data_IF_962956795824
#
_entry.id   IF_962956795824
#
_cell.length_a   1.000
_cell.length_b   1.000
_cell.length_c   1.000
_cell.angle_alpha   90.00
_cell.angle_beta   90.00
_cell.angle_gamma   90.00
#
_symmetry.space_group_name_H-M   'P 1'
#
loop_
_entity.id
_entity.type
_entity.pdbx_description
1 polymer ?
#
# COMPACT_ATOMS: atom_id res chain seq x y z
N UNK A 1 8.65 19.60 -2.13
CA UNK A 1 7.90 18.68 -1.03
C UNK A 1 8.31 17.93 -0.39
N UNK A 2 7.96 17.61 0.65
CA UNK A 2 8.32 16.42 1.02
C UNK A 2 7.29 15.37 0.83
N UNK A 3 7.15 14.41 0.76
CA UNK A 3 6.07 12.88 0.61
C UNK A 3 5.18 13.09 1.56
N UNK A 4 5.32 13.32 2.81
CA UNK A 4 4.22 13.45 3.51
C UNK A 4 3.73 14.55 3.65
N UNK A 5 4.21 16.16 3.21
CA UNK A 5 3.13 17.23 2.99
C UNK A 5 2.28 17.18 2.29
N UNK A 6 2.24 16.48 1.08
CA UNK A 6 2.00 15.50 -0.18
C UNK A 6 0.48 14.57 -0.19
N UNK A 7 1.36 13.57 1.10
CA UNK A 7 0.00 12.29 1.73
C UNK A 7 -0.76 13.40 2.27
N UNK A 8 -0.63 13.99 3.24
CA UNK A 8 -1.49 15.29 3.56
C UNK A 8 -2.38 15.96 3.14
N UNK A 9 -1.67 16.74 1.95
CA UNK A 9 -2.67 17.60 1.39
C UNK A 9 -3.71 16.57 0.19
N UNK A 10 -3.46 15.37 -0.10
CA UNK A 10 -4.06 14.29 -0.92
C UNK A 10 -5.58 14.07 -0.03
N UNK A 11 -5.31 14.20 0.84
CA UNK A 11 -6.77 13.75 2.00
C UNK A 11 -7.65 14.92 1.53
N UNK A 12 -7.78 16.11 1.28
CA UNK A 12 -8.38 17.07 1.13
C UNK A 12 -8.31 17.36 -0.22
N UNK A 13 -7.44 17.18 -0.83
CA UNK A 13 -7.15 18.27 -1.83
C UNK A 13 -7.46 17.34 -3.57
N UNK A 14 -8.34 17.21 -4.39
CA UNK A 14 -8.19 16.11 -5.58
C UNK A 14 -6.94 16.73 -6.66
N UNK A 15 -6.85 17.51 -6.31
CA UNK A 15 -5.23 17.94 -7.21
C UNK A 15 -3.93 17.39 -6.51
N UNK A 16 -3.90 17.73 -5.27
CA UNK A 16 -2.59 17.13 -4.87
C UNK A 16 -2.71 15.42 -4.61
N UNK A 17 -4.07 14.60 -4.52
CA UNK A 17 -4.34 13.65 -4.88
C UNK A 17 -3.87 13.27 -6.15
N UNK A 18 -3.69 13.91 -7.50
CA UNK A 18 -3.41 13.48 -8.75
C UNK A 18 -2.18 13.78 -8.94
N UNK A 19 -1.95 14.49 -8.45
CA UNK A 19 -0.04 14.81 -7.91
C UNK A 19 1.03 13.54 -7.43
N UNK A 20 -0.33 13.53 -6.32
CA UNK A 20 0.76 12.16 -5.33
C UNK A 20 0.55 10.65 -6.15
N UNK A 21 -0.70 10.61 -7.30
CA UNK A 21 -0.19 9.35 -8.13
C UNK A 21 0.45 9.99 -9.14
N UNK A 22 0.75 11.17 -9.75
CA UNK A 22 1.77 11.12 -10.59
C UNK A 22 3.35 11.28 -10.62
N UNK A 23 3.87 11.63 -9.16
CA UNK A 23 5.14 11.35 -8.08
C UNK A 23 5.35 10.05 -7.74
N UNK A 24 3.81 8.99 -7.34
CA UNK A 24 4.22 7.88 -7.06
C UNK A 24 4.62 6.90 -8.30
N UNK A 25 4.02 7.00 -9.25
CA UNK A 25 3.93 6.37 -10.58
C UNK A 25 5.24 6.44 -11.15
N UNK A 26 5.74 7.55 -10.76
CA UNK A 26 7.16 7.91 -11.33
C UNK A 26 8.51 7.23 -10.66
N UNK A 27 8.21 6.98 -8.96
CA UNK A 27 8.75 7.19 -8.22
C UNK A 27 8.90 5.39 -7.88
N UNK A 28 7.95 4.95 -8.72
CA UNK A 28 7.80 3.41 -7.87
C UNK A 28 7.45 2.66 -9.51
N UNK A 29 8.42 2.70 -10.52
CA UNK A 29 8.34 2.51 -11.97
C UNK A 29 7.49 0.64 -12.01
N UNK A 30 7.84 -0.14 -11.10
CA UNK A 30 6.90 -1.52 -10.93
C UNK A 30 5.42 -1.03 -11.43
N UNK A 31 4.78 0.01 -10.66
CA UNK A 31 3.54 0.21 -10.64
C UNK A 31 3.12 0.72 -11.51
N UNK A 32 3.70 1.32 -12.60
CA UNK A 32 3.83 2.08 -13.62
C UNK A 32 2.73 1.13 -15.66
N UNK A 33 3.16 0.16 -15.17
CA UNK A 33 2.71 -0.58 -16.32
C UNK A 33 1.06 -0.82 -15.99
N UNK A 34 1.51 -0.73 -14.80
CA UNK A 34 -0.34 -1.29 -14.12
C UNK A 34 -1.34 -0.67 -13.88
N UNK A 35 -1.00 0.62 -13.96
CA UNK A 35 -2.10 2.00 -13.79
C UNK A 35 -2.45 1.75 -12.62
N UNK A 36 -2.03 1.79 -11.66
CA UNK A 36 -2.56 1.55 -10.31
C UNK A 36 -2.73 2.68 -9.96
N UNK A 37 -4.10 3.30 -9.09
CA UNK A 37 -4.32 4.97 -8.71
C UNK A 37 -5.12 4.37 -7.10
N UNK A 38 -4.47 5.63 -6.94
CA UNK A 38 -4.84 5.69 -5.42
C UNK A 38 -6.35 6.51 -5.90
N UNK A 39 -7.25 6.17 -4.91
CA UNK A 39 -8.67 6.82 -5.52
C UNK A 39 -9.07 7.69 -4.04
N UNK A 40 -8.53 7.28 -3.12
CA UNK A 40 -8.36 8.12 -1.71
C UNK A 40 -7.35 7.74 -0.76
N UNK A 41 -7.07 8.99 0.01
CA UNK A 41 -6.08 8.53 1.11
C UNK A 41 -6.32 9.21 2.24
N UNK A 42 -6.42 9.04 3.42
CA UNK A 42 -6.80 9.43 4.66
C UNK A 42 -5.59 9.03 5.76
N UNK A 43 -5.79 9.64 6.83
CA UNK A 43 -4.87 9.37 8.09
C UNK A 43 -5.23 7.46 8.55
N UNK A 44 -6.67 7.03 8.07
CA UNK A 44 -6.50 5.86 8.83
C UNK A 44 -7.27 4.97 7.51
N UNK A 45 -7.42 5.41 6.58
CA UNK A 45 -7.51 4.57 5.27
C UNK A 45 -7.27 5.10 4.20
N UNK A 46 -6.78 3.45 2.98
CA UNK A 46 -6.13 3.91 1.62
C UNK A 46 -7.06 3.42 0.79
N UNK A 47 -8.02 3.30 -0.01
CA UNK A 47 -8.48 3.17 -1.36
C UNK A 47 -7.67 3.20 -2.62
N UNK A 48 -6.88 1.84 -3.13
CA UNK A 48 -5.94 1.78 -4.50
C UNK A 48 -6.65 0.79 -5.45
N UNK A 49 -6.91 1.82 -6.46
CA UNK A 49 -8.11 1.35 -7.93
C UNK A 49 -6.60 0.30 -8.40
N UNK A 50 -7.04 -1.03 -9.01
CA UNK A 50 -6.12 -1.73 -10.12
C UNK A 50 -7.08 -1.98 -11.31
N UNK A 51 -6.68 -1.20 -12.53
CA UNK A 51 -8.40 -1.33 -13.28
C UNK A 51 -7.87 -2.43 -14.05
N UNK A 52 -8.88 -2.91 -14.96
CA UNK A 52 -9.19 -3.70 -16.11
C UNK A 52 -8.58 -3.83 -17.05
N UNK A 53 -7.05 -3.67 -17.67
CA UNK A 53 -6.68 -3.38 -18.58
C UNK A 53 -5.84 -4.46 -19.08
N UNK A 54 -5.38 -4.36 -20.21
CA UNK A 54 -4.72 -5.60 -20.99
C UNK A 54 -3.19 -6.44 -20.26
N UNK A 55 -2.48 -4.92 -19.62
CA UNK A 55 -1.31 -5.46 -18.98
C UNK A 55 -1.54 -6.28 -17.49
N UNK A 56 -3.00 -6.11 -17.09
CA UNK A 56 -3.52 -6.41 -15.92
C UNK A 56 -3.89 -8.01 -16.03
N UNK A 57 -4.33 -8.61 -17.21
CA UNK A 57 -5.08 -9.88 -17.49
C UNK A 57 -4.17 -11.22 -17.23
N UNK A 58 -4.48 -12.05 -16.97
CA UNK A 58 -3.79 -13.48 -17.27
C UNK A 58 -4.44 -13.93 -18.58
N UNK A 59 -3.88 -15.42 -18.55
CA UNK A 59 -4.11 -15.79 -20.01
C UNK A 59 -6.06 -16.34 -19.65
N UNK A 60 -6.61 -16.19 -18.86
CA UNK A 60 -8.38 -16.15 -18.84
C UNK A 60 -8.86 -15.26 -18.84
N UNK A 61 -8.25 -14.08 -19.36
CA UNK A 61 -9.16 -12.60 -19.20
C UNK A 61 -9.30 -12.44 -17.86
N UNK A 62 -9.12 -12.83 -16.81
CA UNK A 62 -9.29 -12.25 -15.63
C UNK A 62 -8.46 -11.56 -14.88
N UNK A 63 -8.31 -10.28 -13.64
CA UNK A 63 -7.16 -9.82 -13.49
C UNK A 63 -5.97 -10.51 -12.78
N UNK A 64 -5.00 -10.72 -12.91
CA UNK A 64 -3.76 -11.50 -12.63
C UNK A 64 -3.49 -11.52 -11.29
N UNK A 65 -3.30 -12.54 -10.59
CA UNK A 65 -3.03 -12.83 -9.42
C UNK A 65 -1.70 -12.24 -8.58
N UNK A 66 -0.85 -12.17 -9.50
CA UNK A 66 0.17 -10.96 -9.05
C UNK A 66 0.15 -9.51 -8.85
N UNK A 67 -0.91 -8.84 -9.85
CA UNK A 67 -1.63 -7.95 -10.01
C UNK A 67 -2.00 -7.53 -8.60
N UNK A 68 -3.43 -8.41 -7.91
CA UNK A 68 -4.10 -8.42 -6.65
C UNK A 68 -2.68 -8.07 -5.46
N UNK A 69 -1.83 -9.10 -5.61
CA UNK A 69 -0.85 -8.80 -4.83
C UNK A 69 -0.11 -7.76 -4.60
N UNK A 70 0.08 -6.92 -5.56
CA UNK A 70 1.09 -5.69 -5.87
C UNK A 70 0.11 -4.64 -5.21
N UNK A 71 -1.45 -4.73 -6.05
CA UNK A 71 -1.87 -3.47 -5.13
C UNK A 71 -2.21 -3.85 -3.54
N UNK A 72 -2.25 -4.71 -2.79
CA UNK A 72 -2.28 -5.17 -1.50
C UNK A 72 -1.00 -4.65 -1.03
N UNK A 73 -0.01 -5.00 -1.45
CA UNK A 73 1.36 -4.83 -0.91
C UNK A 73 1.53 -3.41 -0.90
N UNK A 74 0.77 -2.23 -2.24
CA UNK A 74 1.10 -0.81 -2.45
C UNK A 74 0.25 -0.32 -1.51
N UNK A 75 -0.93 -0.82 -0.73
CA UNK A 75 -2.14 -0.27 -0.18
C UNK A 75 -1.25 0.06 1.39
N UNK A 76 -1.08 -1.20 1.88
CA UNK A 76 -0.26 -1.30 3.25
C UNK A 76 0.65 -0.41 3.67
N UNK A 77 1.87 -0.84 2.75
CA UNK A 77 2.93 0.09 2.35
C UNK A 77 2.50 1.46 2.61
N UNK A 78 2.00 2.26 1.66
CA UNK A 78 1.47 3.49 1.66
C UNK A 78 1.04 4.06 2.63
N UNK A 79 -0.21 3.59 3.11
CA UNK A 79 -0.91 3.70 4.47
C UNK A 79 -0.01 3.70 5.92
N UNK A 80 0.87 2.84 5.96
CA UNK A 80 2.23 2.61 6.94
C UNK A 80 3.05 3.92 6.53
N UNK A 81 3.34 4.26 5.24
CA UNK A 81 4.57 5.82 5.43
C UNK A 81 3.68 6.55 4.97
N UNK A 82 2.41 6.92 5.69
CA UNK A 82 1.44 8.43 5.91
C UNK A 82 1.48 7.99 7.03
N UNK A 83 2.30 7.61 7.97
CA UNK A 83 1.80 7.28 9.56
C UNK A 83 2.83 7.74 10.26
N UNK A 84 4.10 7.40 9.07
CA UNK A 84 6.24 6.82 9.52
C UNK A 84 7.01 8.58 8.47
N UNK A 85 7.59 8.82 9.62
CA UNK A 85 8.77 9.92 8.55
C UNK A 85 9.27 9.24 7.64
N UNK A 86 9.79 9.38 6.37
CA UNK A 86 10.71 8.18 5.60
C UNK A 86 12.22 8.57 5.70
N UNK A 87 11.93 9.87 6.24
CA UNK A 87 13.60 9.94 6.26
C UNK A 87 14.06 9.47 7.89
N UNK A 88 12.99 8.74 8.60
CA UNK A 88 13.50 8.75 10.19
C UNK A 88 13.32 6.62 9.71
N UNK A 89 13.09 6.27 9.08
CA UNK A 89 12.24 4.87 8.83
C UNK A 89 12.56 4.34 7.98
N UNK A 90 12.90 3.06 7.75
CA UNK A 90 12.80 2.14 6.82
C UNK A 90 11.62 1.24 6.73
N UNK A 91 10.70 0.86 5.66
CA UNK A 91 9.68 0.09 5.77
C UNK A 91 9.80 -0.81 4.26
N UNK A 92 10.14 -2.04 4.99
CA UNK A 92 10.66 -3.26 3.79
C UNK A 92 9.87 -4.22 4.19
N UNK A 93 8.99 -4.93 2.96
CA UNK A 93 7.96 -6.06 2.93
C UNK A 93 8.88 -7.25 3.79
N UNK A 94 8.52 -7.95 4.40
CA UNK A 94 9.45 -9.29 4.87
C UNK A 94 8.51 -10.58 4.48
N UNK A 95 7.24 -10.39 4.33
CA UNK A 95 6.41 -11.18 3.45
C UNK A 95 5.26 -11.46 3.41
N UNK A 96 4.70 -11.95 2.06
CA UNK A 96 3.01 -11.51 1.62
C UNK A 96 2.51 -13.00 1.69
N UNK A 97 1.21 -12.95 2.04
CA UNK A 97 0.30 -14.29 1.58
C UNK A 97 -0.77 -13.98 0.90
N UNK A 98 -0.88 -14.35 0.02
CA UNK A 98 -2.53 -14.01 -0.58
C UNK A 98 -3.28 -15.13 -0.43
N UNK A 99 -4.63 -15.05 -0.45
CA UNK A 99 -5.62 -16.17 -0.47
C UNK A 99 -6.94 -15.57 -1.67
N UNK A 100 -7.02 -16.38 -2.32
CA UNK A 100 -7.88 -15.72 -3.86
C UNK A 100 -9.13 -16.63 -3.49
N UNK A 101 -10.38 -15.39 -4.04
CA UNK A 101 -11.68 -16.27 -3.62
C UNK A 101 -12.18 -16.64 -5.08
N UNK A 102 -12.23 -14.97 -5.56
CA UNK A 102 -13.10 -14.86 -6.83
C UNK A 102 -12.27 -14.78 -8.41
N UNK A 103 -12.41 -14.98 -8.87
CA UNK A 103 -12.41 -14.19 -10.60
C UNK A 103 -12.26 -13.14 -10.78
N UNK A 104 -11.54 -12.07 -10.83
CA UNK A 104 -11.88 -10.66 -11.36
C UNK A 104 -12.30 -10.43 -12.92
N UNK A 105 -13.64 -9.59 -13.26
CA UNK A 105 -13.46 -9.55 -14.58
C UNK A 105 -13.64 -8.16 -14.13
N UNK A 106 -13.54 -7.05 -13.57
CA UNK A 106 -13.86 -5.87 -14.02
C UNK A 106 -12.49 -5.12 -13.25
N UNK A 107 -12.74 -4.01 -12.55
CA UNK A 107 -11.33 -3.26 -11.87
C UNK A 107 -11.70 -3.61 -11.05
N UNK A 108 -10.85 -3.55 -9.80
CA UNK A 108 -10.97 -3.96 -8.36
C UNK A 108 -10.17 -3.08 -7.70
N UNK A 109 -10.57 -3.06 -6.16
CA UNK A 109 -10.13 -1.78 -5.39
C UNK A 109 -9.34 -2.91 -4.14
N UNK A 110 -8.58 -2.26 -3.49
CA UNK A 110 -7.62 -2.65 -2.29
C UNK A 110 -8.13 -1.42 -1.63
N UNK A 111 -8.86 -1.99 -0.30
CA UNK A 111 -8.85 -0.91 0.80
C UNK A 111 -8.34 -1.91 2.36
N UNK A 112 -7.46 -0.76 2.54
CA UNK A 112 -6.77 -1.08 3.62
C UNK A 112 -6.89 0.09 5.05
N UNK A 113 -7.21 -0.21 5.78
CA UNK A 113 -7.45 0.97 7.00
C UNK A 113 -6.55 0.58 8.08
N UNK A 114 -6.09 1.74 9.12
CA UNK A 114 -5.05 1.43 10.27
C UNK A 114 -5.98 2.74 10.75
N UNK A 115 -5.55 2.25 12.32
CA UNK A 115 -5.73 2.72 13.48
C UNK A 115 -4.49 3.84 14.02
N UNK A 116 -4.79 5.32 14.31
CA UNK A 116 -3.84 6.15 14.97
C UNK A 116 -3.31 5.10 16.42
N UNK A 117 -3.77 4.63 17.28
CA UNK A 117 -3.72 4.22 18.27
C UNK A 117 -2.83 2.77 18.18
N UNK A 118 -3.24 2.07 16.86
CA UNK A 118 -2.56 0.76 16.67
C UNK A 118 -1.10 1.11 16.17
N UNK A 119 -1.16 2.05 15.55
CA UNK A 119 0.47 2.51 15.28
C UNK A 119 1.33 2.73 16.34
N UNK A 120 0.64 3.77 17.25
CA UNK A 120 1.37 3.87 18.31
C UNK A 120 1.81 2.70 19.13
N UNK A 121 0.95 2.11 19.52
CA UNK A 121 0.97 0.76 20.25
C UNK A 121 2.25 -0.23 19.51
N UNK A 122 1.73 -0.51 18.14
CA UNK A 122 3.03 -1.18 17.70
C UNK A 122 3.93 -1.32 16.61
N UNK A 123 4.50 0.20 16.57
CA UNK A 123 5.32 0.87 16.16
C UNK A 123 6.13 1.76 16.52
N UNK A 124 5.66 2.69 17.13
CA UNK A 124 5.95 3.78 17.49
C UNK A 124 6.65 3.35 19.28
N UNK A 125 5.99 2.91 20.18
CA UNK A 125 6.11 2.75 21.30
C UNK A 125 7.37 1.75 21.41
N UNK A 126 7.25 0.24 20.76
CA UNK A 126 7.97 -0.72 20.45
C UNK A 126 9.67 -0.15 19.92
N UNK A 127 9.68 0.47 18.84
CA UNK A 127 10.80 1.64 18.28
C UNK A 127 11.79 2.08 19.26
N UNK A 128 11.33 2.63 20.58
CA UNK A 128 11.57 3.24 21.32
C UNK A 128 13.06 2.79 22.31
N UNK A 129 12.56 1.40 22.52
CA UNK A 129 13.37 0.13 22.91
C UNK A 129 14.17 -0.95 22.15
N UNK A 130 13.53 -0.70 20.76
CA UNK A 130 13.93 -1.72 19.99
C UNK A 130 14.52 -1.37 18.72
N UNK A 131 15.35 -2.08 17.65
CA UNK A 131 16.28 -1.68 16.56
C UNK A 131 15.46 -1.41 15.14
N UNK A 132 13.97 -2.30 15.31
CA UNK A 132 13.69 -3.08 14.79
C UNK A 132 12.13 -3.45 15.06
N UNK A 133 10.59 -3.31 14.32
CA UNK A 133 9.71 -4.10 14.30
C UNK A 133 9.06 -4.05 13.52
N UNK A 134 8.24 -5.33 13.72
CA UNK A 134 7.50 -6.15 12.75
C UNK A 134 5.98 -5.89 12.98
N UNK A 135 5.02 -5.84 11.68
CA UNK A 135 4.04 -5.56 11.45
C UNK A 135 3.13 -6.30 11.11
N UNK A 136 2.04 -7.41 11.39
CA UNK A 136 1.58 -7.97 10.14
C UNK A 136 0.09 -6.74 9.83
N UNK A 137 -0.11 -7.11 8.56
CA UNK A 137 -1.43 -6.35 8.29
C UNK A 137 -1.99 -6.81 7.12
N UNK A 138 -3.86 -6.82 7.12
CA UNK A 138 -4.43 -7.88 6.18
C UNK A 138 -5.22 -6.18 5.64
N UNK A 139 -5.47 -7.07 4.30
CA UNK A 139 -5.82 -6.16 3.36
C UNK A 139 -7.07 -6.79 2.08
N UNK A 140 -8.02 -6.22 2.28
CA UNK A 140 -9.15 -7.12 1.40
C UNK A 140 -9.27 -6.39 -0.01
N UNK A 141 -9.42 -7.29 -1.20
CA UNK A 141 -9.45 -6.38 -2.34
C UNK A 141 -10.66 -7.18 -3.05
N UNK A 142 -11.82 -6.19 -3.30
CA UNK A 142 -13.36 -6.40 -4.15
C UNK A 142 -13.06 -5.70 -5.35
N UNK A 143 -13.83 -6.19 -6.55
CA UNK A 143 -14.20 -5.78 -7.76
C UNK A 143 -15.06 -4.65 -7.45
N UNK A 144 -15.16 -3.91 -9.01
CA UNK A 144 -16.39 -3.03 -9.11
C UNK A 144 -17.55 -3.57 -8.99
N UNK A 145 -17.98 -4.92 -8.93
CA UNK A 145 -18.86 -5.82 -9.10
C UNK A 145 -19.49 -5.92 -7.30
N UNK A 146 -18.55 -5.66 -6.52
CA UNK A 146 -18.28 -6.03 -4.74
C UNK A 146 -17.77 -6.96 -4.60
N UNK A 147 -18.06 -8.34 -5.61
CA UNK A 147 -16.94 -9.62 -5.44
C UNK A 147 -15.71 -9.78 -4.80
N UNK A 148 -15.47 -10.02 -3.34
CA UNK A 148 -14.08 -10.81 -2.68
C UNK A 148 -12.95 -11.13 -3.26
N UNK A 149 -12.39 -10.76 -4.09
CA UNK A 149 -11.50 -11.55 -5.14
C UNK A 149 -9.99 -12.17 -3.92
N UNK A 150 -10.03 -11.66 -3.32
CA UNK A 150 -8.50 -11.63 -2.28
C UNK A 150 -8.14 -11.46 -1.23
N UNK A 151 -8.03 -12.14 -0.12
CA UNK A 151 -7.40 -11.46 1.15
C UNK A 151 -5.76 -11.90 1.16
N UNK A 152 -5.14 -10.54 1.56
CA UNK A 152 -3.55 -10.62 1.55
C UNK A 152 -3.11 -10.40 2.54
N UNK A 153 -2.15 -11.01 3.46
CA UNK A 153 -1.25 -10.85 4.58
C UNK A 153 -0.32 -10.63 4.16
N UNK A 154 0.30 -9.15 4.81
CA UNK A 154 1.64 -8.44 4.51
C UNK A 154 2.37 -8.20 6.20
N UNK A 155 3.46 -9.04 5.96
CA UNK A 155 4.33 -8.65 7.47
C UNK A 155 5.51 -7.67 7.03
N UNK A 156 5.96 -6.49 8.07
CA UNK A 156 6.40 -5.13 7.72
C UNK A 156 7.52 -5.12 8.56
N UNK A 157 8.67 -5.59 7.86
CA UNK A 157 9.68 -4.97 8.56
C UNK A 157 9.90 -3.27 8.93
N UNK A 158 9.61 -2.32 10.01
CA UNK A 158 9.84 -1.15 10.14
C UNK A 158 11.27 -0.73 10.53
N UNK A 159 12.04 -0.01 10.57
CA UNK A 159 13.50 0.13 11.23
C UNK A 159 13.79 1.61 11.03
N UNK A 160 14.52 2.26 12.46
CA UNK A 160 15.25 3.27 12.21
C UNK A 160 16.62 3.57 11.45
N UNK A 161 16.78 4.65 10.34
CA UNK A 161 17.78 4.75 9.16
C UNK A 161 19.09 4.30 9.75
N UNK A 162 19.33 4.65 10.71
CA UNK A 162 20.94 4.53 11.51
C UNK A 162 21.28 3.45 12.32
N UNK A 163 20.01 2.49 12.26
CA UNK A 163 20.31 1.07 12.38
C UNK A 163 20.50 0.17 11.22
N UNK A 164 20.47 0.56 10.16
CA UNK A 164 20.45 0.06 8.89
C UNK A 164 21.53 -0.59 8.54
N UNK A 165 22.27 -1.81 8.21
CA UNK A 165 23.55 -2.32 7.88
C UNK A 165 23.87 -1.46 6.69
N UNK A 166 23.16 -1.78 5.58
CA UNK A 166 23.15 -1.69 4.56
C UNK A 166 22.62 -0.27 4.33
N UNK A 167 23.60 0.29 3.57
CA UNK A 167 22.92 1.49 2.81
C UNK A 167 22.76 1.66 1.33
N UNK A 168 21.69 2.28 0.92
CA UNK A 168 21.92 2.39 -0.42
C UNK A 168 22.44 4.01 -1.07
#
# INVERSE_FOLDING_TARGET
MKINDLLEKASTSSFSLWLLNFVLLRNIPFNKPHRLKIKSISKNKVLIHYPYIKNNLNHLKGLHACGLATVSEYSTGLLLLNHLDPDKYRLIMKSLHMEYHYQGKTGATASFELDTDWIKKQVIDPLLSSDAVFVDCEVKVSDDNGNHLSTCSTKWQIKKWDKVKVKI
#
